data_IF_601792847414
#
_entry.id   IF_601792847414
#
_cell.length_a   1.000
_cell.length_b   1.000
_cell.length_c   1.000
_cell.angle_alpha   90.00
_cell.angle_beta   90.00
_cell.angle_gamma   90.00
#
_symmetry.space_group_name_H-M   'P 1'
#
loop_
_entity.id
_entity.type
_entity.pdbx_description
1 polymer ?
#
# COMPACT_ATOMS: atom_id res chain seq x y z
N UNK A 1 10.69 -13.86 11.32
CA UNK A 1 11.04 -13.20 10.26
C UNK A 1 11.75 -11.67 10.70
N UNK A 2 12.40 -11.16 10.38
CA UNK A 2 12.72 -9.81 10.48
C UNK A 2 12.47 -8.82 9.38
N UNK A 3 11.03 -8.31 9.05
CA UNK A 3 10.70 -7.50 8.13
C UNK A 3 10.49 -6.08 8.43
N UNK A 4 10.74 -5.62 9.87
CA UNK A 4 10.24 -4.46 9.97
C UNK A 4 11.02 -3.83 11.78
N UNK A 5 12.46 -4.22 11.54
CA UNK A 5 13.37 -3.66 12.62
C UNK A 5 12.58 -3.97 14.01
N UNK A 6 12.78 -2.80 14.76
CA UNK A 6 12.17 -2.90 15.78
C UNK A 6 10.61 -2.88 15.83
N UNK A 7 9.78 -3.48 15.10
CA UNK A 7 8.31 -3.48 14.75
C UNK A 7 7.76 -4.80 14.77
N UNK A 8 9.21 -5.61 14.44
CA UNK A 8 8.68 -7.08 14.35
C UNK A 8 8.06 -7.86 15.21
N UNK A 9 8.40 -7.48 16.68
CA UNK A 9 7.86 -8.33 17.80
C UNK A 9 6.03 -7.97 17.53
N UNK A 10 5.80 -6.95 17.43
CA UNK A 10 4.51 -6.26 17.86
C UNK A 10 3.69 -6.69 16.13
N UNK A 11 4.14 -7.17 15.18
CA UNK A 11 3.67 -6.84 13.97
C UNK A 11 2.83 -8.06 13.46
N UNK A 12 2.54 -8.31 12.41
CA UNK A 12 1.94 -8.95 11.34
C UNK A 12 2.42 -8.91 10.32
N UNK A 13 3.45 -9.57 9.73
CA UNK A 13 4.13 -9.31 8.01
C UNK A 13 3.45 -9.82 6.97
N UNK A 14 2.76 -8.82 6.47
CA UNK A 14 2.22 -9.53 4.80
C UNK A 14 3.34 -9.45 3.53
N UNK A 15 3.35 -10.33 2.93
CA UNK A 15 4.38 -10.58 1.83
C UNK A 15 3.74 -10.60 1.11
N UNK A 16 3.80 -9.59 -0.21
CA UNK A 16 3.24 -10.07 -1.64
C UNK A 16 4.98 -10.20 -1.95
N UNK A 17 4.45 -11.85 -3.32
CA UNK A 17 5.33 -12.09 -3.99
C UNK A 17 5.46 -11.43 -5.26
N UNK A 18 6.10 -9.83 -5.28
CA UNK A 18 6.22 -9.50 -6.43
C UNK A 18 7.53 -9.02 -6.84
N UNK A 19 7.98 -9.18 -8.11
CA UNK A 19 9.02 -8.39 -8.04
C UNK A 19 9.18 -6.83 -8.52
N UNK A 20 8.71 -5.95 -7.36
CA UNK A 20 8.67 -4.64 -7.59
C UNK A 20 9.58 -4.01 -8.31
N UNK A 21 11.18 -4.25 -8.73
CA UNK A 21 11.73 -3.67 -9.52
C UNK A 21 11.92 -4.45 -10.75
N UNK A 22 11.95 -3.86 -11.79
CA UNK A 22 12.22 -4.39 -12.90
C UNK A 22 13.10 -5.04 -13.35
N UNK A 23 14.25 -4.79 -12.95
CA UNK A 23 15.38 -5.73 -12.77
C UNK A 23 15.83 -7.20 -12.87
N UNK A 24 14.21 -7.34 -11.39
CA UNK A 24 13.87 -8.78 -11.20
C UNK A 24 12.89 -9.28 -11.83
N UNK A 25 12.22 -8.68 -12.73
CA UNK A 25 11.39 -9.47 -14.08
C UNK A 25 12.10 -10.76 -14.60
N UNK A 26 11.05 -11.40 -14.24
CA UNK A 26 11.68 -12.85 -15.61
C UNK A 26 10.73 -12.22 -16.55
N UNK A 27 11.65 -12.71 -18.47
CA UNK A 27 11.16 -11.99 -19.18
C UNK A 27 9.81 -12.36 -20.11
N UNK A 28 9.45 -13.04 -19.23
CA UNK A 28 7.77 -13.62 -19.63
C UNK A 28 6.52 -13.48 -18.52
N UNK A 29 6.99 -12.71 -17.64
CA UNK A 29 5.79 -12.89 -16.42
C UNK A 29 4.36 -11.86 -17.08
N UNK A 30 3.60 -12.14 -15.86
CA UNK A 30 2.35 -12.01 -16.07
C UNK A 30 1.98 -10.64 -15.57
N UNK A 31 3.01 -9.60 -16.18
CA UNK A 31 3.16 -8.25 -15.07
C UNK A 31 1.92 -7.38 -16.23
N UNK A 32 1.35 -6.74 -15.47
CA UNK A 32 0.10 -6.03 -15.85
C UNK A 32 0.58 -4.53 -16.18
N UNK A 33 1.43 -3.99 -15.60
CA UNK A 33 1.92 -2.17 -15.53
C UNK A 33 2.87 -2.58 -15.09
N UNK A 34 4.15 -1.06 -15.54
CA UNK A 34 5.36 -0.96 -14.30
C UNK A 34 4.97 0.59 -14.44
N UNK A 35 5.04 0.93 -13.88
CA UNK A 35 4.46 2.90 -13.10
C UNK A 35 6.03 3.66 -12.89
N UNK A 36 6.45 4.72 -13.38
CA UNK A 36 7.46 5.51 -13.31
C UNK A 36 7.25 6.90 -12.01
N UNK A 37 7.79 6.66 -11.03
CA UNK A 37 7.98 8.33 -10.22
C UNK A 37 8.90 7.88 -8.90
N UNK A 38 9.54 9.34 -8.64
CA UNK A 38 10.23 9.13 -7.11
C UNK A 38 10.24 8.31 -6.09
N UNK A 39 8.99 7.80 -5.90
CA UNK A 39 8.87 7.28 -5.38
C UNK A 39 9.40 5.49 -4.91
N UNK A 40 9.28 5.24 -6.16
CA UNK A 40 9.92 3.69 -6.53
C UNK A 40 11.11 3.73 -6.69
N UNK A 41 11.47 2.73 -5.90
CA UNK A 41 13.20 2.44 -6.28
C UNK A 41 13.84 2.06 -7.62
N UNK A 42 14.61 3.17 -8.09
CA UNK A 42 15.41 3.34 -9.27
C UNK A 42 13.87 3.84 -10.18
N UNK A 43 13.41 4.73 -9.85
CA UNK A 43 12.23 5.56 -10.28
C UNK A 43 10.66 4.52 -11.07
N UNK A 44 10.96 3.52 -11.09
CA UNK A 44 10.49 2.31 -11.73
C UNK A 44 9.77 1.57 -11.19
N UNK A 45 8.30 0.55 -10.86
CA UNK A 45 7.89 0.38 -10.02
C UNK A 45 7.25 -0.62 -10.58
N UNK A 46 7.12 -2.34 -10.40
CA UNK A 46 6.42 -3.15 -11.07
C UNK A 46 5.05 -3.59 -10.38
N UNK A 47 3.82 -3.01 -10.96
CA UNK A 47 2.60 -3.06 -9.97
C UNK A 47 2.10 -5.06 -9.92
N UNK A 48 1.80 -5.23 -8.88
CA UNK A 48 1.54 -6.73 -8.78
C UNK A 48 0.07 -6.54 -9.34
N UNK A 49 -0.48 -7.98 -9.33
CA UNK A 49 -1.69 -8.37 -10.17
C UNK A 49 -2.95 -7.80 -9.61
N UNK A 50 -4.02 -7.54 -10.07
CA UNK A 50 -5.49 -7.15 -9.64
C UNK A 50 -5.47 -8.42 -8.79
N UNK A 51 -5.38 -9.56 -9.07
CA UNK A 51 -6.05 -10.53 -8.28
C UNK A 51 -5.05 -10.82 -7.10
N UNK A 52 -3.63 -10.45 -7.00
CA UNK A 52 -2.77 -9.94 -5.69
C UNK A 52 -3.23 -8.87 -4.78
N UNK A 53 -3.42 -7.67 -5.42
CA UNK A 53 -4.21 -6.75 -4.50
C UNK A 53 -5.32 -6.87 -4.40
N UNK A 54 -5.98 -7.63 -4.56
CA UNK A 54 -7.48 -8.20 -3.85
C UNK A 54 -7.46 -8.68 -2.71
N UNK A 55 -6.46 -9.84 -3.54
CA UNK A 55 -6.27 -10.55 -1.92
C UNK A 55 -5.88 -10.12 -1.06
N UNK A 56 -4.77 -9.33 -1.17
CA UNK A 56 -4.27 -8.77 0.01
C UNK A 56 -5.00 -7.46 0.79
N UNK A 57 -5.87 -6.44 0.05
CA UNK A 57 -6.68 -5.77 0.58
C UNK A 57 -7.70 -6.73 1.65
N UNK A 58 -8.48 -8.11 0.60
CA UNK A 58 -9.67 -8.39 1.72
C UNK A 58 -8.41 -9.20 2.79
N UNK A 59 -7.61 -9.55 2.53
CA UNK A 59 -6.99 -9.85 4.05
C UNK A 59 -6.61 -8.75 5.10
N UNK A 60 -5.97 -7.96 4.59
CA UNK A 60 -6.27 -5.97 5.39
C UNK A 60 -7.36 -5.74 6.09
N UNK A 61 -8.68 -6.16 5.39
CA UNK A 61 -10.18 -5.98 6.05
C UNK A 61 -10.20 -7.15 7.13
N UNK A 62 -10.12 -8.27 6.93
CA UNK A 62 -10.11 -9.69 7.81
C UNK A 62 -9.22 -9.28 8.93
N UNK A 63 -7.85 -8.41 8.43
CA UNK A 63 -7.25 -8.99 10.12
C UNK A 63 -7.53 -7.36 10.90
N UNK A 64 -7.98 -6.77 10.36
CA UNK A 64 -8.66 -5.69 10.99
C UNK A 64 -9.87 -5.37 12.05
N UNK A 65 -10.67 -6.85 11.53
CA UNK A 65 -11.97 -7.20 12.44
C UNK A 65 -11.96 -7.52 13.31
N UNK A 66 -12.86 -7.65 14.35
CA UNK A 66 -12.34 -8.07 15.92
C UNK A 66 -12.69 -9.93 15.63
N UNK A 67 -12.75 -10.41 14.51
CA UNK A 67 -12.73 -11.83 14.16
C UNK A 67 -11.46 -12.59 13.67
N UNK A 68 -10.87 -11.55 13.55
CA UNK A 68 -8.99 -12.11 13.40
C UNK A 68 -8.55 -12.65 14.82
N UNK A 69 -9.00 -11.93 16.20
CA UNK A 69 -8.40 -12.55 17.19
C UNK A 69 -7.12 -11.14 17.54
N UNK A 70 -6.91 -10.13 16.74
CA UNK A 70 -5.38 -9.41 16.74
C UNK A 70 -5.46 -8.02 17.26
N UNK A 71 -6.93 -7.86 17.05
CA UNK A 71 -7.34 -6.28 17.53
C UNK A 71 -6.53 -5.55 16.94
N UNK A 72 -6.03 -5.16 15.43
CA UNK A 72 -5.73 -4.25 15.04
C UNK A 72 -6.46 -3.19 14.30
N UNK A 73 -6.30 -2.25 14.60
CA UNK A 73 -7.43 -1.08 14.42
C UNK A 73 -6.94 -0.43 12.80
N UNK A 74 -7.63 -0.38 11.89
CA UNK A 74 -7.94 0.12 10.77
C UNK A 74 -7.45 1.58 10.88
N UNK A 75 -6.04 1.91 10.82
CA UNK A 75 -5.43 3.35 10.67
C UNK A 75 -4.39 2.80 9.72
N UNK A 76 -4.39 3.79 8.67
CA UNK A 76 -3.54 3.84 7.66
C UNK A 76 -2.38 5.13 7.86
N UNK A 77 -1.23 4.60 8.50
CA UNK A 77 -0.37 5.07 9.32
C UNK A 77 0.38 5.80 8.14
N UNK A 78 0.59 5.70 7.35
CA UNK A 78 0.97 6.63 6.41
C UNK A 78 -0.11 7.81 5.58
N UNK A 79 -1.19 8.22 5.86
CA UNK A 79 -2.51 8.80 5.67
C UNK A 79 -2.08 10.16 6.72
N UNK A 80 -2.08 10.98 6.31
CA UNK A 80 -2.00 12.46 6.65
C UNK A 80 -2.96 13.71 5.86
N UNK A 81 -3.49 14.17 6.48
CA UNK A 81 -4.30 14.88 5.74
C UNK A 81 -5.00 14.55 4.26
N UNK A 82 -5.36 14.17 4.32
CA UNK A 82 -5.78 13.12 2.89
C UNK A 82 -4.71 12.97 1.89
N UNK A 83 -3.16 13.21 2.36
CA UNK A 83 -2.14 12.54 1.63
C UNK A 83 -1.26 11.29 2.18
N UNK A 84 -1.56 10.40 1.23
CA UNK A 84 -1.23 8.76 1.75
C UNK A 84 0.28 8.95 1.24
N UNK A 85 1.31 8.75 2.13
CA UNK A 85 2.54 8.29 1.97
C UNK A 85 2.79 6.94 0.78
N UNK A 86 3.95 7.41 -0.34
CA UNK A 86 4.43 6.23 -0.98
C UNK A 86 6.11 6.28 -0.93
N UNK A 87 6.04 6.87 0.09
CA UNK A 87 7.97 6.63 0.27
C UNK A 87 8.43 6.69 1.72
N UNK A 88 9.43 6.78 2.24
CA UNK A 88 10.22 6.69 3.64
C UNK A 88 8.99 7.53 4.24
N UNK A 89 8.73 7.36 5.58
CA UNK A 89 8.41 8.37 6.76
C UNK A 89 9.38 8.93 7.37
N UNK A 90 9.88 9.94 7.53
CA UNK A 90 11.05 10.27 8.61
C UNK A 90 10.61 10.25 9.92
N UNK A 91 11.12 9.76 11.06
CA UNK A 91 10.82 9.33 12.19
C UNK A 91 9.32 8.67 12.18
N UNK A 92 8.88 7.63 11.72
CA UNK A 92 7.68 6.98 11.79
C UNK A 92 7.48 6.55 13.81
N UNK A 93 6.43 7.45 14.05
CA UNK A 93 6.13 6.84 15.36
C UNK A 93 5.55 5.84 15.44
N UNK A 94 6.40 4.53 16.42
CA UNK A 94 5.10 3.26 16.77
C UNK A 94 3.63 3.78 16.96
N UNK A 95 2.94 3.48 16.01
CA UNK A 95 1.36 3.18 16.58
C UNK A 95 0.74 1.92 15.77
N UNK A 96 -0.68 1.54 16.54
CA UNK A 96 -0.86 0.39 15.76
C UNK A 96 -1.60 0.94 14.48
N UNK A 97 -1.76 -0.13 13.76
CA UNK A 97 -2.36 0.46 12.08
C UNK A 97 -1.94 -0.59 11.13
N UNK A 98 -2.35 -0.39 9.95
CA UNK A 98 -1.69 -0.40 8.71
C UNK A 98 -0.56 0.55 8.55
N UNK A 99 0.66 -0.39 7.98
CA UNK A 99 1.99 0.14 7.44
C UNK A 99 2.98 -0.31 6.19
N UNK A 100 2.96 0.27 5.49
CA UNK A 100 3.10 -0.28 4.61
C UNK A 100 5.16 -0.22 4.93
N UNK A 101 5.36 -1.67 4.39
CA UNK A 101 7.07 -1.59 4.36
C UNK A 101 7.91 -0.58 3.53
N UNK A 102 7.59 0.21 2.63
CA UNK A 102 8.36 1.09 2.18
C UNK A 102 8.77 2.40 3.18
N UNK A 103 7.82 2.54 4.50
CA UNK A 103 7.92 3.46 5.24
C UNK A 103 9.52 3.17 6.25
N UNK A 104 9.77 1.98 6.46
CA UNK A 104 10.69 2.03 7.16
C UNK A 104 12.23 1.96 5.84
N UNK A 105 12.67 2.79 4.84
CA UNK A 105 13.34 2.76 3.81
C UNK A 105 13.23 1.59 3.16
N UNK A 106 12.77 0.88 2.82
CA UNK A 106 12.75 -0.88 1.75
C UNK A 106 11.50 -0.09 0.98
N UNK A 107 11.43 -0.76 -0.46
CA UNK A 107 11.44 0.13 -1.65
C UNK A 107 10.09 -0.41 -2.19
N UNK A 108 9.24 -1.10 -1.09
CA UNK A 108 8.31 -1.71 -1.49
C UNK A 108 6.54 -1.30 -0.66
N UNK A 109 5.50 -1.99 -1.05
CA UNK A 109 4.47 -1.78 -0.28
C UNK A 109 3.45 -0.81 -0.27
N UNK A 110 3.84 0.89 -0.82
CA UNK A 110 3.15 1.66 -0.97
C UNK A 110 1.87 1.26 -1.54
N UNK A 111 2.77 0.83 -2.87
CA UNK A 111 1.12 0.62 -3.53
C UNK A 111 -0.04 -0.19 -3.70
N UNK A 112 0.54 -1.34 -3.29
CA UNK A 112 -0.19 -2.33 -2.50
C UNK A 112 -1.56 -1.79 -1.08
N UNK A 113 -0.91 -0.49 -0.33
CA UNK A 113 -1.58 -0.35 0.31
C UNK A 113 -2.79 0.94 -0.03
N UNK A 114 -1.99 1.85 -0.93
CA UNK A 114 -2.96 2.74 -2.04
C UNK A 114 -4.31 2.02 -2.01
N UNK A 115 -3.48 1.17 -2.68
CA UNK A 115 -4.90 0.06 -3.42
C UNK A 115 -5.89 -0.52 -2.47
N UNK A 116 -5.15 -0.92 -1.28
CA UNK A 116 -6.10 -1.15 -0.46
C UNK A 116 -7.25 -0.36 0.35
N UNK A 117 -6.47 0.50 0.54
CA UNK A 117 -7.09 2.77 0.87
C UNK A 117 -8.43 2.67 -0.02
N UNK A 118 -7.96 2.92 -1.24
CA UNK A 118 -9.04 3.11 -2.50
C UNK A 118 -10.19 1.91 -2.29
N UNK A 119 -9.72 0.64 -2.18
CA UNK A 119 -11.06 -0.42 -1.82
C UNK A 119 -12.00 -0.39 -0.44
N UNK A 120 -10.98 -0.35 0.52
CA UNK A 120 -11.85 -0.23 1.65
C UNK A 120 -12.32 1.48 2.23
N UNK A 121 -11.72 2.17 2.05
CA UNK A 121 -12.13 3.67 2.33
C UNK A 121 -12.90 4.11 1.60
N UNK A 122 -12.48 4.57 0.20
CA UNK A 122 -13.38 4.70 -0.59
C UNK A 122 -14.23 4.04 -1.85
N UNK A 123 -14.37 2.57 -1.04
CA UNK A 123 -15.75 2.40 -1.78
C UNK A 123 -15.37 2.00 -3.18
N UNK A 124 -14.07 1.91 -3.73
CA UNK A 124 -14.23 1.85 -5.06
C UNK A 124 -14.32 0.53 -5.72
N UNK A 125 -14.57 -0.08 -7.19
CA UNK A 125 -14.75 -1.30 -7.34
C UNK A 125 -13.23 -1.81 -7.32
N UNK A 126 -13.03 -3.29 -7.55
CA UNK A 126 -11.79 -3.44 -8.13
C UNK A 126 -10.94 -2.95 -9.08
N UNK A 127 -11.37 -2.85 -10.14
CA UNK A 127 -10.67 -2.30 -11.11
C UNK A 127 -10.99 -0.85 -11.38
N UNK A 128 -11.87 -0.30 -10.89
CA UNK A 128 -11.85 1.47 -10.82
C UNK A 128 -10.61 1.54 -9.88
N UNK A 129 -10.29 1.13 -8.35
CA UNK A 129 -8.98 1.15 -7.52
C UNK A 129 -7.78 0.67 -8.21
N UNK A 130 -8.00 0.08 -9.15
CA UNK A 130 -6.52 -0.27 -9.56
C UNK A 130 -6.14 0.26 -10.64
N UNK A 131 -7.15 1.29 -11.80
CA UNK A 131 -6.62 2.19 -12.23
C UNK A 131 -6.29 3.43 -11.42
N UNK A 132 -7.10 3.51 -10.55
CA UNK A 132 -7.21 4.65 -9.95
C UNK A 132 -5.64 5.11 -9.08
N UNK A 133 -5.56 3.71 -8.23
CA UNK A 133 -3.83 3.77 -7.84
C UNK A 133 -2.67 3.98 -8.84
N UNK A 134 -2.78 3.57 -9.76
CA UNK A 134 -2.04 3.20 -10.95
C UNK A 134 -1.73 5.14 -11.38
N UNK A 135 -2.94 5.42 -12.23
CA UNK A 135 -2.90 7.19 -12.32
C UNK A 135 -2.29 8.00 -11.46
N UNK A 136 -2.71 7.51 -9.81
CA UNK A 136 -2.54 8.60 -8.66
C UNK A 136 -0.78 8.19 -8.13
N UNK A 137 -0.22 7.17 -8.87
CA UNK A 137 1.20 6.69 -8.13
C UNK A 137 1.78 6.89 -9.80
N UNK A 138 1.60 6.94 -10.72
CA UNK A 138 2.19 7.59 -12.06
C UNK A 138 2.80 8.66 -11.47
N UNK A 139 4.13 9.26 -11.33
CA UNK A 139 4.79 10.75 -11.27
C UNK A 139 4.90 10.70 -10.15
N UNK A 140 3.93 10.20 -8.90
CA UNK A 140 4.23 10.84 -7.86
C UNK A 140 5.56 10.88 -6.85
N UNK A 141 5.60 11.84 -6.09
CA UNK A 141 7.16 11.89 -5.47
C UNK A 141 7.07 11.12 -4.37
N UNK A 142 6.46 11.57 -3.05
CA UNK A 142 6.34 11.30 -1.73
C UNK A 142 4.93 11.10 -0.88
N UNK A 143 3.54 11.41 -2.24
CA UNK A 143 2.58 11.65 -1.50
C UNK A 143 2.02 11.40 -2.41
N UNK A 144 0.70 10.43 -2.53
CA UNK A 144 -0.61 10.89 -3.39
C UNK A 144 -1.66 11.43 -2.39
N UNK A 145 -2.79 12.40 -2.80
CA UNK A 145 -3.55 12.82 -2.23
C UNK A 145 -4.67 12.21 -2.62
N UNK A 146 -5.73 11.60 -1.57
CA UNK A 146 -6.93 11.25 -1.65
C UNK A 146 -8.29 12.41 -1.11
N UNK A 147 -8.10 13.36 -1.03
CA UNK A 147 -8.96 14.16 -1.00
C UNK A 147 -10.40 13.97 -1.64
N UNK A 148 -10.12 13.80 -2.93
CA UNK A 148 -11.27 13.51 -3.74
C UNK A 148 -11.94 12.48 -3.73
N UNK A 149 -11.54 11.33 -2.84
CA UNK A 149 -11.78 9.96 -2.20
C UNK A 149 -12.77 10.27 -0.66
N UNK A 150 -12.10 11.22 -0.40
CA UNK A 150 -12.54 11.35 1.28
C UNK A 150 -14.11 11.18 0.93
N UNK A 151 -14.99 10.22 2.08
CA UNK A 151 -16.46 10.45 2.14
C UNK A 151 -16.83 11.67 3.00
N UNK A 152 -16.97 12.66 1.89
CA UNK A 152 -18.05 13.65 2.89
C UNK A 152 -18.75 12.96 3.81
N UNK A 153 -18.17 13.52 4.87
CA UNK A 153 -18.86 13.00 6.14
C UNK A 153 -20.75 13.68 5.98
N UNK A 154 -21.79 12.73 6.11
CA UNK A 154 -22.70 13.51 5.98
C UNK A 154 -23.07 13.96 7.17
N UNK A 155 -23.51 15.26 6.96
CA UNK A 155 -24.06 16.26 7.95
C UNK A 155 -25.42 15.82 8.70
#
# INVERSE_FOLDING_TARGET
LWHAGAHNGPSVGVELVNPYEPRFLPRNGPWERILTGPWAAGGRYVVPTLAQLETTAALLAWLTTPDSGLSIPRVWVGLESSRLAMNRIERPTLRPGLWAHTYFAHADGAFPVLFAWLRLEAGLGAHEAFSTACALAEGARRTVDLSSFARKESS
#
